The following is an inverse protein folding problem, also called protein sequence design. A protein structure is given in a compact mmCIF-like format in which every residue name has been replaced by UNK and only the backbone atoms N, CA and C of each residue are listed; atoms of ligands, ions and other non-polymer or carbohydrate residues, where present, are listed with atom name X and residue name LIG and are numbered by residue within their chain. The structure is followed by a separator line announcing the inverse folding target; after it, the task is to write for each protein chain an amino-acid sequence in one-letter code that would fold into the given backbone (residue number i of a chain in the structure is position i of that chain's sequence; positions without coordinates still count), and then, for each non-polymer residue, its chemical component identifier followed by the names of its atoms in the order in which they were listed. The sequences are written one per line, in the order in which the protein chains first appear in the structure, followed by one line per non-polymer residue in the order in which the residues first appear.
data_IF_998515184870
#
_entry.id   IF_998515184870
#
_cell.length_a   1.000
_cell.length_b   1.000
_cell.length_c   1.000
_cell.angle_alpha   90.00
_cell.angle_beta   90.00
_cell.angle_gamma   90.00
#
_symmetry.space_group_name_H-M   'P 1'
#
loop_
_entity.id
_entity.type
_entity.pdbx_description
1 polymer ?
#
# COMPACT_ATOMS: atom_id res chain seq x y z
N UNK A 1 19.42 -1.15 -6.16
CA UNK A 1 19.46 -0.59 -4.25
C UNK A 1 20.56 -0.09 -3.91
N UNK A 2 21.66 -0.79 -4.92
CA UNK A 2 23.19 -0.35 -4.73
C UNK A 2 23.71 1.12 -5.02
N UNK A 3 22.90 1.44 -6.45
CA UNK A 3 23.36 2.47 -7.25
C UNK A 3 22.68 3.41 -6.58
N UNK A 4 21.80 3.96 -5.90
CA UNK A 4 21.23 4.83 -4.89
C UNK A 4 21.80 5.09 -3.95
N UNK A 5 21.64 3.92 -3.27
CA UNK A 5 23.12 4.25 -1.57
C UNK A 5 23.88 4.89 -2.51
N UNK A 6 25.14 4.02 -3.29
CA UNK A 6 25.92 4.71 -4.11
C UNK A 6 25.94 6.40 -4.23
N UNK A 7 25.40 7.11 -5.00
CA UNK A 7 25.03 8.16 -5.49
C UNK A 7 24.93 9.21 -3.82
N UNK A 8 24.07 8.68 -3.20
CA UNK A 8 23.70 9.04 -1.85
C UNK A 8 25.07 9.20 -0.68
N UNK A 9 25.65 8.23 -0.83
CA UNK A 9 26.71 8.34 0.07
C UNK A 9 27.90 9.20 -0.07
N UNK A 10 27.93 9.07 -1.75
CA UNK A 10 29.08 9.97 -2.33
C UNK A 10 28.69 11.42 -2.05
N UNK A 11 27.36 11.52 -2.53
CA UNK A 11 27.62 13.32 -2.75
C UNK A 11 26.77 13.93 -0.95
N UNK A 12 26.48 12.81 0.15
CA UNK A 12 26.85 13.37 0.99
C UNK A 12 27.94 13.43 2.45
N UNK A 13 29.12 12.13 1.72
CA UNK A 13 30.03 11.98 2.06
C UNK A 13 31.54 13.24 1.51
N UNK A 14 30.94 14.53 0.75
CA UNK A 14 31.24 15.32 -0.47
C UNK A 14 32.38 14.69 -1.22
N UNK A 15 32.66 13.07 -1.37
CA UNK A 15 33.33 13.00 -2.38
C UNK A 15 33.02 13.34 -3.70
N UNK A 16 32.00 13.58 -4.61
CA UNK A 16 32.08 14.24 -5.49
C UNK A 16 30.70 15.35 -5.97
N UNK A 17 31.10 16.07 -6.46
CA UNK A 17 29.90 17.54 -6.17
C UNK A 17 28.57 17.22 -6.70
N UNK A 18 27.51 17.59 -6.83
CA UNK A 18 26.03 17.52 -7.27
C UNK A 18 25.62 17.29 -8.51
N UNK A 19 26.92 18.68 -9.14
CA UNK A 19 26.81 18.99 -10.74
C UNK A 19 27.69 17.33 -11.33
N UNK A 20 28.76 17.13 -10.77
CA UNK A 20 29.31 15.95 -11.45
C UNK A 20 28.63 14.86 -11.55
N UNK A 21 27.90 14.62 -10.29
CA UNK A 21 27.03 13.50 -10.45
C UNK A 21 26.11 13.46 -11.33
N UNK A 22 25.26 14.91 -11.52
CA UNK A 22 24.28 14.72 -12.60
C UNK A 22 24.68 14.30 -13.93
N UNK A 23 25.78 14.63 -14.24
CA UNK A 23 26.65 14.40 -15.53
C UNK A 23 26.78 12.95 -15.53
N UNK A 24 27.74 12.64 -14.52
CA UNK A 24 28.47 11.48 -14.60
C UNK A 24 27.15 10.15 -14.96
N UNK A 25 26.15 9.83 -14.07
CA UNK A 25 25.47 8.75 -13.65
C UNK A 25 23.79 9.79 -14.98
N UNK A 26 24.18 10.26 -15.29
CA UNK A 26 22.97 11.19 -16.86
C UNK A 26 21.53 11.25 -15.84
N UNK A 27 21.88 11.48 -14.69
CA UNK A 27 20.45 11.87 -13.70
C UNK A 27 20.05 13.20 -13.50
N UNK A 28 18.29 13.40 -14.04
CA UNK A 28 18.47 15.04 -13.28
C UNK A 28 18.44 15.19 -12.28
N UNK A 29 18.23 16.70 -11.77
CA UNK A 29 18.00 17.11 -10.65
C UNK A 29 17.34 17.12 -9.57
N UNK A 30 16.04 17.18 -10.19
CA UNK A 30 14.97 16.39 -9.27
C UNK A 30 15.31 15.22 -8.73
N UNK A 31 15.71 14.11 -10.01
CA UNK A 31 16.25 12.66 -9.11
C UNK A 31 17.08 12.17 -8.23
N UNK A 32 18.09 13.47 -8.53
CA UNK A 32 18.94 13.58 -7.21
C UNK A 32 18.68 14.40 -6.00
N UNK A 33 17.91 15.19 -6.08
CA UNK A 33 16.79 15.52 -4.83
C UNK A 33 16.23 14.37 -3.82
N UNK A 34 15.85 13.38 -5.19
CA UNK A 34 15.08 12.13 -4.43
C UNK A 34 15.52 11.37 -3.90
N UNK A 35 16.68 10.84 -4.19
CA UNK A 35 17.97 10.53 -4.05
C UNK A 35 18.80 10.98 -2.54
N UNK A 36 19.32 12.50 -2.35
CA UNK A 36 19.32 12.84 -0.85
C UNK A 36 18.35 12.86 0.06
N UNK A 37 17.12 13.05 -0.10
CA UNK A 37 15.74 13.28 0.68
C UNK A 37 15.44 11.58 1.10
N UNK A 38 15.68 10.57 0.51
CA UNK A 38 14.91 9.28 0.60
C UNK A 38 16.26 7.78 0.95
N UNK A 39 16.51 7.32 1.86
CA UNK A 39 17.68 6.57 2.32
C UNK A 39 16.92 5.31 0.82
N UNK A 40 16.24 5.20 0.06
CA UNK A 40 15.80 3.92 -0.40
C UNK A 40 14.75 4.61 -1.39
N UNK A 41 14.81 4.26 -2.75
CA UNK A 41 13.73 4.90 -3.60
C UNK A 41 12.68 4.61 -3.04
N UNK A 42 11.79 5.85 -3.61
CA UNK A 42 10.30 5.99 -2.98
C UNK A 42 9.32 4.78 -3.84
N UNK A 43 9.02 4.11 -3.31
CA UNK A 43 8.05 3.11 -3.61
C UNK A 43 7.02 3.92 -4.20
N UNK A 44 6.32 3.16 -4.94
CA UNK A 44 4.83 3.54 -5.33
C UNK A 44 3.82 4.17 -4.57
N UNK A 45 3.79 5.45 -4.54
CA UNK A 45 3.00 6.67 -3.61
C UNK A 45 1.71 7.42 -4.50
N UNK A 46 1.11 6.21 -4.48
CA UNK A 46 -0.31 6.96 -4.62
C UNK A 46 -0.93 6.98 -3.41
N UNK A 47 -1.46 8.47 -3.56
CA UNK A 47 -1.77 9.45 -2.29
C UNK A 47 -3.38 8.39 -1.83
N UNK A 48 -4.05 8.53 -3.01
CA UNK A 48 -5.64 8.11 -3.60
C UNK A 48 -5.84 7.41 -4.36
N UNK A 49 -6.61 7.08 -3.63
CA UNK A 49 -7.40 5.57 -4.90
C UNK A 49 -7.73 6.24 -6.55
N UNK A 50 -7.41 5.91 -7.71
CA UNK A 50 -7.71 6.56 -9.48
C UNK A 50 -9.10 6.86 -8.94
N UNK A 51 -9.65 7.81 -9.70
CA UNK A 51 -10.89 8.28 -9.59
C UNK A 51 -11.99 7.41 -10.43
N UNK A 52 -12.89 6.67 -9.96
CA UNK A 52 -13.79 5.71 -10.87
C UNK A 52 -14.75 6.50 -11.47
N UNK A 53 -14.68 7.23 -12.78
CA UNK A 53 -15.52 8.62 -12.60
C UNK A 53 -17.16 7.60 -13.46
N UNK A 54 -17.00 5.88 -13.99
CA UNK A 54 -18.02 5.91 -14.73
C UNK A 54 -19.11 4.98 -13.26
N UNK A 55 -18.44 4.23 -13.18
CA UNK A 55 -18.63 3.26 -11.73
C UNK A 55 -19.11 3.78 -10.35
N UNK A 56 -19.19 4.69 -10.18
CA UNK A 56 -18.83 5.54 -8.88
C UNK A 56 -20.73 5.78 -8.55
N UNK A 57 -21.48 6.32 -9.89
CA UNK A 57 -23.02 6.70 -9.64
C UNK A 57 -23.59 5.19 -9.27
N UNK A 58 -22.98 4.23 -9.70
CA UNK A 58 -23.78 2.34 -9.97
C UNK A 58 -23.23 2.12 -8.39
N UNK A 59 -22.39 3.16 -7.50
CA UNK A 59 -22.18 2.17 -6.23
C UNK A 59 -22.74 2.06 -4.99
N UNK A 60 -23.53 2.42 -5.13
CA UNK A 60 -24.94 2.31 -4.13
C UNK A 60 -25.56 1.45 -4.54
N UNK A 61 -26.20 1.18 -5.70
CA UNK A 61 -26.84 0.30 -6.31
C UNK A 61 -26.26 -1.19 -6.26
N UNK A 62 -25.06 -0.98 -6.90
CA UNK A 62 -24.22 -2.49 -6.38
C UNK A 62 -24.05 -2.85 -4.78
N UNK A 63 -24.13 -2.04 -4.12
CA UNK A 63 -24.07 -2.22 -2.97
C UNK A 63 -25.92 -2.99 -2.27
N UNK A 64 -26.85 -2.39 -2.66
CA UNK A 64 -27.89 -2.83 -2.58
C UNK A 64 -28.53 -4.15 -3.30
N UNK A 65 -28.00 -4.58 -4.53
CA UNK A 65 -28.14 -5.43 -5.01
C UNK A 65 -27.63 -6.55 -4.09
N UNK A 66 -26.15 -6.36 -3.73
CA UNK A 66 -25.45 -7.70 -2.67
C UNK A 66 -26.05 -7.74 -1.50
N UNK A 67 -27.07 -6.35 -1.44
CA UNK A 67 -27.72 -6.65 0.47
C UNK A 67 -28.83 -7.63 0.05
N UNK A 68 -29.40 -7.25 -1.01
CA UNK A 68 -30.82 -7.79 -1.50
C UNK A 68 -30.27 -9.27 -1.31
N UNK A 69 -29.15 -9.56 -2.10
CA UNK A 69 -28.50 -11.11 -2.65
C UNK A 69 -28.59 -11.94 -1.73
N UNK A 70 -27.97 -11.18 0.10
CA UNK A 70 -27.71 -11.99 1.26
C UNK A 70 -29.20 -13.36 1.68
N UNK A 71 -30.44 -12.77 1.43
CA UNK A 71 -30.99 -12.98 1.70
C UNK A 71 -31.79 -14.21 1.27
N UNK A 72 -30.90 -14.20 -0.15
CA UNK A 72 -31.70 -15.40 -1.25
C UNK A 72 -30.46 -16.55 -0.94
N UNK A 73 -30.87 -17.82 -1.31
CA UNK A 73 -29.92 -18.79 -1.39
C UNK A 73 -29.14 -18.69 -2.02
N UNK A 74 -27.68 -19.40 -2.14
CA UNK A 74 -26.44 -18.84 -2.55
C UNK A 74 -26.51 -19.45 -3.93
N UNK A 75 -27.44 -20.15 -4.47
CA UNK A 75 -27.85 -20.63 -6.34
C UNK A 75 -28.13 -19.37 -6.91
N UNK A 76 -29.16 -18.48 -6.06
CA UNK A 76 -30.04 -17.58 -6.65
C UNK A 76 -29.63 -16.13 -6.52
N UNK A 77 -28.22 -16.03 -6.29
CA UNK A 77 -27.49 -14.77 -5.76
C UNK A 77 -26.68 -13.98 -6.92
N UNK A 78 -26.64 -13.02 -6.84
CA UNK A 78 -26.07 -12.64 -8.46
C UNK A 78 -24.70 -12.70 -8.25
N UNK A 79 -24.42 -13.13 -9.49
CA UNK A 79 -22.83 -13.22 -9.72
C UNK A 79 -22.28 -11.79 -10.35
N UNK A 80 -21.18 -11.20 -10.38
CA UNK A 80 -20.35 -9.69 -10.95
C UNK A 80 -20.98 -9.76 -12.24
N UNK A 81 -21.07 -10.84 -12.65
CA UNK A 81 -21.42 -10.58 -14.89
C UNK A 81 -23.01 -9.96 -14.23
N UNK A 82 -24.23 -10.59 -13.85
CA UNK A 82 -25.55 -10.21 -13.65
C UNK A 82 -25.22 -8.72 -13.04
N UNK A 83 -24.77 -8.88 -12.17
CA UNK A 83 -24.73 -7.48 -11.28
C UNK A 83 -24.38 -6.38 -12.46
N UNK A 84 -23.69 -6.80 -13.35
CA UNK A 84 -23.31 -5.47 -14.50
C UNK A 84 -24.01 -5.93 -15.40
N UNK A 85 -24.28 -6.87 -16.11
CA UNK A 85 -25.78 -6.48 -17.17
C UNK A 85 -26.53 -5.59 -16.65
N UNK A 86 -27.25 -5.96 -15.34
CA UNK A 86 -28.15 -4.77 -14.54
C UNK A 86 -27.66 -3.47 -14.71
N UNK A 87 -26.77 -3.18 -14.11
CA UNK A 87 -26.04 -1.92 -14.66
C UNK A 87 -26.25 -1.31 -15.70
N UNK A 88 -25.77 -1.91 -16.69
CA UNK A 88 -25.42 -1.57 -18.26
C UNK A 88 -26.92 -1.26 -18.42
N UNK A 89 -28.43 -1.55 -18.39
CA UNK A 89 -29.68 -1.83 -18.49
C UNK A 89 -30.42 -0.62 -17.95
N UNK A 90 -29.10 -0.22 -17.18
CA UNK A 90 -29.73 1.38 -16.43
C UNK A 90 -28.50 2.67 -17.10
N UNK A 91 -28.27 2.14 -18.41
CA UNK A 91 -27.29 3.11 -18.49
C UNK A 91 -25.97 3.40 -18.61
N UNK A 92 -25.26 2.52 -17.83
CA UNK A 92 -24.24 2.41 -17.16
C UNK A 92 -23.15 2.66 -18.41
N UNK A 93 -21.66 3.66 -18.52
CA UNK A 93 -20.86 3.43 -20.03
C UNK A 93 -19.63 2.52 -18.97
N UNK A 94 -19.90 2.08 -17.96
CA UNK A 94 -18.43 1.44 -17.20
C UNK A 94 -18.09 0.60 -17.73
N UNK A 95 -16.68 -0.38 -18.03
CA UNK A 95 -16.87 -1.64 -17.81
C UNK A 95 -16.55 -2.43 -16.94
N UNK A 96 -17.02 -3.90 -17.43
CA UNK A 96 -16.69 -4.95 -15.98
C UNK A 96 -16.26 -5.31 -15.77
N UNK A 97 -14.70 -4.87 -15.76
CA UNK A 97 -13.81 -4.76 -14.95
C UNK A 97 -14.00 -3.94 -13.48
N UNK A 98 -14.50 -2.97 -14.14
CA UNK A 98 -14.35 -1.77 -13.18
C UNK A 98 -15.81 -2.26 -11.70
N UNK A 99 -16.49 -2.59 -12.73
CA UNK A 99 -18.27 -3.12 -11.62
C UNK A 99 -17.37 -4.51 -10.87
N UNK A 100 -16.89 -5.77 -11.40
CA UNK A 100 -16.37 -6.46 -10.72
C UNK A 100 -15.11 -6.62 -9.77
N UNK A 101 -14.45 -5.26 -9.60
CA UNK A 101 -13.70 -4.45 -8.60
C UNK A 101 -14.97 -4.39 -7.47
N UNK A 102 -15.56 -3.29 -7.64
CA UNK A 102 -16.55 -2.89 -6.97
C UNK A 102 -17.15 -4.00 -6.55
N UNK A 103 -17.76 -4.99 -6.64
CA UNK A 103 -18.22 -5.86 -5.97
C UNK A 103 -17.55 -6.59 -5.41
N UNK A 104 -15.93 -7.38 -5.72
CA UNK A 104 -14.94 -7.80 -4.94
C UNK A 104 -14.76 -6.65 -3.62
N UNK A 105 -14.43 -5.69 -3.72
CA UNK A 105 -14.23 -4.96 -2.55
C UNK A 105 -15.66 -5.08 -1.85
N UNK A 106 -17.12 -4.72 -1.69
CA UNK A 106 -17.99 -4.70 -1.11
C UNK A 106 -17.82 -6.47 -0.95
N UNK A 107 -17.69 -7.56 -1.38
CA UNK A 107 -17.49 -8.55 -0.46
C UNK A 107 -16.50 -8.90 -0.09
N UNK A 108 -15.38 -8.07 0.26
CA UNK A 108 -13.91 -8.46 0.64
C UNK A 108 -14.27 -8.17 2.23
N UNK A 109 -14.86 -9.41 3.10
CA UNK A 109 -14.46 -10.13 4.28
C UNK A 109 -13.73 -9.11 4.99
N UNK A 110 -13.62 -8.21 5.57
CA UNK A 110 -12.61 -8.01 6.62
C UNK A 110 -12.51 -8.77 7.56
N UNK A 111 -11.92 -10.13 7.61
CA UNK A 111 -11.90 -11.40 8.55
C UNK A 111 -10.54 -10.98 9.17
N UNK A 112 -10.53 -10.82 10.57
CA UNK A 112 -9.06 -10.63 11.36
C UNK A 112 -8.59 -12.00 10.66
N UNK A 113 -7.20 -11.96 10.09
CA UNK A 113 -6.46 -13.28 9.83
C UNK A 113 -5.91 -13.28 11.16
N UNK A 114 -6.30 -14.28 11.74
CA UNK A 114 -5.50 -15.37 13.22
C UNK A 114 -4.03 -15.62 12.37
N UNK A 115 -2.93 -15.31 12.68
CA UNK A 115 -1.62 -16.31 11.90
C UNK A 115 -1.21 -16.73 13.12
N UNK A 116 -1.63 -18.57 12.85
CA UNK A 116 -0.90 -19.45 14.10
C UNK A 116 0.34 -19.43 14.25
N UNK A 117 0.77 -18.84 15.56
CA UNK A 117 2.15 -18.82 16.29
C UNK A 117 2.74 -20.27 16.63
N UNK A 118 3.21 -20.74 15.58
CA UNK A 118 3.26 -21.99 15.57
C UNK A 118 4.93 -22.01 15.28
N UNK A 119 5.47 -21.82 16.41
CA UNK A 119 7.16 -22.02 16.20
C UNK A 119 7.37 -23.28 16.05
N UNK A 120 8.40 -23.76 15.09
CA UNK A 120 8.97 -25.16 15.24
C UNK A 120 10.28 -25.04 16.40
N UNK A 121 10.42 -26.66 16.85
CA UNK A 121 11.60 -26.48 18.03
C UNK A 121 12.78 -26.24 17.40
N UNK A 122 13.68 -25.40 17.70
CA UNK A 122 14.84 -24.43 17.55
C UNK A 122 14.25 -23.39 16.91
N UNK A 123 13.53 -22.67 16.60
CA UNK A 123 13.07 -21.33 16.07
C UNK A 123 12.87 -20.52 17.35
N UNK A 124 13.88 -19.14 17.32
CA UNK A 124 13.44 -18.60 18.34
C UNK A 124 13.13 -16.86 17.68
N UNK A 125 12.16 -15.98 17.73
CA UNK A 125 11.65 -15.21 17.21
C UNK A 125 11.97 -14.09 18.22
N UNK A 126 12.95 -12.91 17.92
CA UNK A 126 13.70 -11.73 18.89
C UNK A 126 13.02 -10.73 18.06
N UNK A 127 12.45 -9.63 18.62
CA UNK A 127 12.18 -9.10 18.39
C UNK A 127 13.45 -7.18 18.68
N UNK A 128 13.81 -7.07 17.57
CA UNK A 128 14.69 -5.47 17.78
C UNK A 128 13.64 -4.49 17.74
N UNK A 129 14.19 -3.74 18.73
CA UNK A 129 13.15 -2.77 19.15
C UNK A 129 13.77 -1.51 20.23
N UNK A 130 13.52 -0.65 20.17
CA UNK A 130 14.28 1.13 20.59
C UNK A 130 13.01 0.98 22.15
N UNK A 131 13.39 0.90 23.57
CA UNK A 131 12.42 1.39 24.49
C UNK A 131 12.96 2.64 25.38
N UNK A 132 11.91 3.59 25.38
CA UNK A 132 12.63 4.53 26.37
C UNK A 132 12.54 3.98 28.30
N UNK A 133 13.74 4.07 28.08
CA UNK A 133 13.54 3.76 29.48
C UNK A 133 13.99 4.79 30.39
N UNK A 134 13.10 5.35 31.97
CA UNK A 134 13.75 6.13 32.61
C UNK A 134 14.24 5.40 33.69
N UNK A 135 15.86 5.60 33.94
CA UNK A 135 16.95 4.93 34.77
C UNK A 135 16.67 6.07 36.02
N UNK A 136 16.36 5.69 36.99
CA UNK A 136 16.73 7.03 37.99
C UNK A 136 17.84 6.81 38.64
N UNK A 137 18.97 7.26 38.14
CA UNK A 137 20.47 8.05 38.36
C UNK A 137 20.30 9.34 37.65
N UNK A 138 20.50 10.57 37.80
CA UNK A 138 21.01 11.67 37.26
C UNK A 138 20.43 11.61 35.78
N UNK A 139 19.66 12.30 35.54
CA UNK A 139 18.35 12.97 34.88
C UNK A 139 19.29 13.25 33.54
N UNK A 140 19.37 12.22 32.87
CA UNK A 140 19.28 11.79 30.93
C UNK A 140 18.61 10.31 30.70
N UNK A 141 17.86 10.98 30.00
CA UNK A 141 16.97 9.88 29.32
C UNK A 141 17.89 9.20 28.08
N UNK A 142 18.41 7.84 27.82
CA UNK A 142 19.00 7.23 26.73
C UNK A 142 18.46 6.36 26.37
N UNK A 143 18.46 6.65 25.08
CA UNK A 143 17.79 5.44 24.10
C UNK A 143 18.83 4.29 23.96
N UNK A 144 18.11 2.96 24.86
CA UNK A 144 18.90 1.88 24.56
C UNK A 144 18.62 0.75 23.41
N UNK A 145 19.44 0.17 22.78
CA UNK A 145 18.59 -1.00 22.18
C UNK A 145 18.48 -2.07 22.31
N UNK A 146 17.25 -3.11 22.13
CA UNK A 146 16.81 -4.45 22.57
C UNK A 146 16.93 -4.95 21.78
#
# INVERSE_FOLDING_TARGET
MEWWTKVRLEVLRGKRKKREVLRDEGIGWETLKKILVHPEPPGYRLKEPRPKPKVGPYLERIAQIIEEDKALPKKQRHTAKWIYERIREMGDGGKYTQVKEAVREFLRVKQEVFMPLVHRVGEAQVDFGYALAKVSVCSNFTKTLI
#
